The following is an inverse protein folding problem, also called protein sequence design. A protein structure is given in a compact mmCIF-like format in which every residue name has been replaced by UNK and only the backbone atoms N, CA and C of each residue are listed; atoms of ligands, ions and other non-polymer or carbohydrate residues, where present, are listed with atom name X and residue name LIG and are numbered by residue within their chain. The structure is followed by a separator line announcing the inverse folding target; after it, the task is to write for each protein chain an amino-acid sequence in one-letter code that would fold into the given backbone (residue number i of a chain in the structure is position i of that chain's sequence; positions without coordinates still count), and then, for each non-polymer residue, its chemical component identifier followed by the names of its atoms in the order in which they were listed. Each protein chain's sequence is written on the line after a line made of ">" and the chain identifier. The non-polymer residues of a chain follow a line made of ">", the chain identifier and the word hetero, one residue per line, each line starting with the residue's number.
data_IF_815521842042
#
_entry.id   IF_815521842042
#
_cell.length_a   1.000
_cell.length_b   1.000
_cell.length_c   1.000
_cell.angle_alpha   90.00
_cell.angle_beta   90.00
_cell.angle_gamma   90.00
#
_symmetry.space_group_name_H-M   'P 1'
#
loop_
_entity.id
_entity.type
_entity.pdbx_description
1 polymer ?
#
# COMPACT_ATOMS: atom_id res chain seq x y z
N UNK A 1 -19.25 9.88 -56.85
CA UNK A 1 -19.19 11.46 -56.51
C UNK A 1 -20.39 11.25 -55.22
N UNK A 2 -19.78 11.13 -54.36
CA UNK A 2 -20.46 11.61 -52.96
C UNK A 2 -19.82 12.11 -52.16
N UNK A 3 -19.99 13.31 -51.59
CA UNK A 3 -18.83 13.82 -50.58
C UNK A 3 -20.03 13.86 -49.20
N UNK A 4 -18.59 13.18 -48.39
CA UNK A 4 -19.26 13.14 -46.99
C UNK A 4 -18.47 14.33 -45.86
N UNK A 5 -19.45 15.37 -45.94
CA UNK A 5 -19.23 16.66 -44.93
C UNK A 5 -18.50 16.08 -43.59
N UNK A 6 -17.59 16.54 -43.35
CA UNK A 6 -17.57 16.79 -41.30
C UNK A 6 -17.35 17.37 -40.80
N UNK A 7 -18.50 17.74 -39.85
CA UNK A 7 -18.45 18.08 -39.07
C UNK A 7 -18.22 17.81 -37.80
N UNK A 8 -17.10 19.26 -37.57
CA UNK A 8 -16.26 19.47 -36.50
C UNK A 8 -17.15 20.10 -35.45
N UNK A 9 -17.12 19.11 -34.34
CA UNK A 9 -17.90 19.87 -33.18
C UNK A 9 -16.60 20.28 -32.14
N UNK A 10 -16.58 21.47 -31.90
CA UNK A 10 -15.91 22.33 -30.95
C UNK A 10 -16.70 22.54 -29.42
N UNK A 11 -16.10 21.56 -28.47
CA UNK A 11 -16.16 21.77 -27.37
C UNK A 11 -16.09 22.51 -26.50
N UNK A 12 -16.34 23.63 -25.74
CA UNK A 12 -15.87 24.79 -25.46
C UNK A 12 -15.73 23.83 -23.44
N UNK A 13 -14.67 23.22 -23.53
CA UNK A 13 -14.30 23.58 -22.20
C UNK A 13 -14.44 24.53 -20.93
N UNK A 14 -15.24 24.63 -20.54
CA UNK A 14 -15.37 26.26 -19.19
C UNK A 14 -14.31 25.73 -17.97
N UNK A 15 -13.64 26.04 -17.96
CA UNK A 15 -12.66 26.45 -16.55
C UNK A 15 -13.21 27.07 -16.03
N UNK A 16 -14.38 26.27 -14.43
CA UNK A 16 -14.56 27.14 -13.37
C UNK A 16 -13.09 26.86 -12.85
N UNK A 17 -12.11 28.45 -12.34
CA UNK A 17 -11.13 29.10 -11.26
C UNK A 17 -12.13 28.78 -9.89
N UNK A 18 -11.90 27.68 -9.22
CA UNK A 18 -12.02 27.57 -7.78
C UNK A 18 -11.16 28.84 -7.05
N UNK A 19 -11.62 30.13 -6.56
CA UNK A 19 -10.44 31.14 -5.85
C UNK A 19 -10.89 30.44 -4.28
N UNK A 20 -9.36 30.55 -3.55
CA UNK A 20 -9.10 30.22 -2.80
C UNK A 20 -9.49 31.25 -1.83
N UNK A 21 -10.21 31.08 -0.15
CA UNK A 21 -10.16 31.88 0.48
C UNK A 21 -9.40 32.31 1.24
N UNK A 22 -8.59 33.45 1.05
CA UNK A 22 -7.74 34.74 1.66
C UNK A 22 -7.84 34.13 2.97
N UNK A 23 -6.59 34.25 3.89
CA UNK A 23 -5.98 33.48 5.57
C UNK A 23 -6.70 35.23 6.09
N UNK A 24 -7.12 35.11 7.48
CA UNK A 24 -7.95 36.91 8.51
C UNK A 24 -6.31 37.38 8.66
N UNK A 25 -5.89 38.23 8.66
CA UNK A 25 -5.04 39.39 9.47
C UNK A 25 -4.67 39.01 10.58
N UNK A 26 -3.18 38.87 10.85
CA UNK A 26 -2.83 38.73 12.04
C UNK A 26 -2.77 40.56 12.85
N UNK A 27 -3.67 40.24 13.60
CA UNK A 27 -3.84 41.30 15.01
C UNK A 27 -2.81 41.20 15.97
N UNK A 28 -2.10 42.50 15.64
CA UNK A 28 -0.68 42.35 16.82
C UNK A 28 -0.98 43.41 18.41
N UNK A 29 0.11 42.69 18.65
CA UNK A 29 -0.14 44.09 20.04
C UNK A 29 -1.01 43.72 21.43
N UNK A 30 -0.40 43.79 22.49
CA UNK A 30 -0.01 43.96 23.55
C UNK A 30 -0.69 44.03 25.01
N UNK A 31 0.06 44.27 25.99
CA UNK A 31 -0.11 44.11 27.02
C UNK A 31 0.12 43.03 27.98
N UNK A 32 0.94 42.83 28.37
CA UNK A 32 1.32 42.08 30.27
C UNK A 32 0.68 43.02 31.40
N UNK A 33 -0.03 41.96 32.03
CA UNK A 33 -0.64 42.46 33.42
C UNK A 33 0.65 41.52 34.21
N UNK A 34 0.41 42.09 35.47
CA UNK A 34 1.81 41.43 36.32
C UNK A 34 1.16 39.94 37.21
N UNK A 35 2.11 39.35 37.48
CA UNK A 35 1.95 38.06 37.96
C UNK A 35 1.09 38.11 39.46
N UNK A 36 0.29 37.36 39.55
CA UNK A 36 -0.33 37.30 40.79
C UNK A 36 0.19 35.81 41.10
N UNK A 37 0.74 35.87 42.50
CA UNK A 37 1.38 34.80 43.14
C UNK A 37 0.93 33.01 42.86
N UNK A 38 1.59 32.22 42.36
CA UNK A 38 1.43 30.74 42.61
C UNK A 38 1.42 30.64 43.81
N UNK A 39 0.63 29.57 44.24
CA UNK A 39 0.27 29.05 45.62
C UNK A 39 1.35 27.41 45.51
N UNK A 40 2.14 27.31 47.02
CA UNK A 40 3.13 26.50 46.98
C UNK A 40 2.35 25.19 46.18
N UNK A 41 3.33 24.14 45.63
CA UNK A 41 3.04 22.90 45.38
C UNK A 41 3.10 21.96 46.34
N UNK A 42 2.01 21.68 46.53
CA UNK A 42 1.26 20.12 46.89
C UNK A 42 2.25 18.94 46.63
N UNK A 43 3.04 18.59 47.26
CA UNK A 43 4.15 17.62 46.86
C UNK A 43 3.82 16.24 47.17
N UNK A 44 2.46 15.80 46.62
CA UNK A 44 1.98 14.31 46.62
C UNK A 44 1.10 13.83 45.27
N UNK A 45 1.75 14.09 43.99
CA UNK A 45 1.13 13.12 43.73
C UNK A 45 2.23 12.32 42.96
N UNK A 46 1.61 10.70 43.24
CA UNK A 46 2.53 9.31 42.90
C UNK A 46 2.85 9.74 41.55
N UNK A 47 4.08 8.93 41.75
CA UNK A 47 4.66 9.07 39.65
C UNK A 47 4.14 7.89 39.71
N UNK A 48 3.95 8.32 38.03
CA UNK A 48 2.92 7.72 36.77
C UNK A 48 3.56 6.51 37.17
N UNK A 49 2.82 5.19 37.47
CA UNK A 49 3.14 3.62 37.23
C UNK A 49 3.62 3.34 35.70
N UNK A 50 4.64 2.55 35.76
CA UNK A 50 4.96 2.56 34.22
C UNK A 50 3.60 1.76 33.45
N UNK A 51 3.08 2.15 32.70
CA UNK A 51 2.21 1.37 31.91
C UNK A 51 2.69 0.26 31.20
N UNK A 52 2.40 -1.08 31.63
CA UNK A 52 2.67 -2.37 31.25
C UNK A 52 2.70 -2.00 29.20
N UNK A 53 3.38 -1.16 28.74
CA UNK A 53 3.36 -1.42 27.09
C UNK A 53 2.59 -3.23 26.64
N UNK A 54 2.11 -3.16 26.14
CA UNK A 54 1.46 -4.12 25.72
C UNK A 54 1.89 -4.72 24.43
N UNK A 55 2.19 -5.78 24.34
CA UNK A 55 3.41 -6.44 23.63
C UNK A 55 2.66 -6.01 21.48
N UNK A 56 3.76 -5.90 20.74
CA UNK A 56 3.20 -5.54 19.55
C UNK A 56 2.68 -6.60 19.10
N UNK A 57 1.46 -6.20 17.90
CA UNK A 57 0.54 -6.82 17.38
C UNK A 57 1.41 -8.16 16.45
N UNK A 58 1.60 -8.79 16.55
CA UNK A 58 2.41 -10.05 15.69
C UNK A 58 1.27 -11.24 14.70
N UNK A 59 1.58 -11.35 13.90
CA UNK A 59 1.00 -12.65 13.33
C UNK A 59 1.14 -13.81 13.31
N UNK A 60 0.01 -14.82 13.26
CA UNK A 60 0.09 -16.19 13.50
C UNK A 60 1.43 -16.76 12.71
N UNK A 61 2.09 -18.23 12.92
CA UNK A 61 3.01 -18.45 12.00
C UNK A 61 2.18 -18.71 10.58
N UNK A 62 2.63 -18.28 9.38
CA UNK A 62 1.93 -18.87 8.24
C UNK A 62 2.01 -20.26 7.52
N UNK A 63 0.73 -20.73 6.99
CA UNK A 63 1.29 -22.35 6.38
C UNK A 63 0.73 -22.39 5.21
N UNK A 64 1.72 -22.83 4.08
CA UNK A 64 1.42 -22.53 2.55
C UNK A 64 2.52 -22.92 1.71
N UNK A 65 2.77 -22.56 0.16
CA UNK A 65 3.11 -22.87 -0.25
C UNK A 65 4.48 -21.18 -0.42
N UNK A 66 5.80 -21.33 -0.83
CA UNK A 66 6.89 -20.27 -0.53
C UNK A 66 7.11 -19.95 -2.41
N UNK A 67 7.12 -18.52 -2.06
CA UNK A 67 7.53 -17.76 -3.55
C UNK A 67 8.66 -17.20 -3.07
N UNK A 68 9.41 -17.18 -4.69
CA UNK A 68 10.71 -16.39 -4.61
C UNK A 68 10.54 -15.55 -5.80
N UNK A 69 10.53 -13.81 -5.69
CA UNK A 69 10.67 -12.91 -6.16
C UNK A 69 12.32 -12.64 -6.40
N UNK A 70 12.69 -12.84 -7.59
CA UNK A 70 13.66 -12.05 -8.12
C UNK A 70 13.81 -11.27 -9.11
N UNK A 71 14.31 -10.24 -8.40
CA UNK A 71 14.18 -8.26 -8.59
C UNK A 71 15.67 -7.96 -9.17
N UNK A 72 15.53 -7.24 -10.07
CA UNK A 72 16.90 -5.99 -10.42
C UNK A 72 17.91 -5.91 -9.33
N UNK A 73 17.38 -5.31 -7.88
CA UNK A 73 17.81 -5.42 -6.51
C UNK A 73 18.19 -6.21 -5.55
N UNK A 74 17.45 -7.58 -6.01
CA UNK A 74 17.99 -8.80 -5.25
C UNK A 74 16.80 -9.61 -5.02
N UNK A 75 17.12 -10.78 -4.00
CA UNK A 75 15.96 -11.60 -4.31
C UNK A 75 14.69 -11.65 -2.84
N UNK A 76 13.88 -12.10 -3.06
CA UNK A 76 12.71 -12.00 -2.24
C UNK A 76 11.68 -13.09 -2.06
N UNK A 77 11.77 -13.33 -0.82
CA UNK A 77 11.09 -14.86 -0.16
C UNK A 77 10.03 -14.57 0.26
N UNK A 78 8.91 -15.40 0.00
CA UNK A 78 7.46 -15.25 0.48
C UNK A 78 7.10 -16.44 1.51
N UNK A 79 6.79 -16.53 2.32
CA UNK A 79 5.66 -17.69 3.00
C UNK A 79 4.29 -17.41 2.62
N UNK A 80 3.71 -17.78 1.76
CA UNK A 80 2.07 -17.47 1.97
C UNK A 80 1.08 -18.77 2.79
N UNK A 81 -0.06 -17.79 3.44
CA UNK A 81 -0.69 -18.72 3.99
C UNK A 81 -1.93 -19.18 3.24
N UNK A 82 -2.16 -20.27 2.69
CA UNK A 82 -2.97 -20.90 2.15
C UNK A 82 -4.42 -21.42 2.79
N UNK A 83 -4.26 -21.21 4.32
CA UNK A 83 -5.13 -21.44 5.24
C UNK A 83 -6.39 -20.53 5.92
N UNK A 84 -5.28 -19.36 5.70
CA UNK A 84 -6.38 -17.92 5.77
C UNK A 84 -6.70 -17.16 4.73
N UNK A 85 -6.44 -17.69 3.98
CA UNK A 85 -6.44 -16.95 2.88
C UNK A 85 -5.89 -17.96 1.24
N UNK A 86 -6.78 -18.89 1.32
CA UNK A 86 -6.83 -19.96 0.49
C UNK A 86 -7.33 -19.24 -0.87
N UNK A 87 -7.99 -18.59 -1.36
CA UNK A 87 -8.78 -17.87 -2.82
C UNK A 87 -7.38 -16.97 -3.31
N UNK A 88 -6.92 -16.26 -2.16
CA UNK A 88 -5.80 -14.78 -2.92
C UNK A 88 -5.10 -16.19 -3.14
N UNK A 89 -4.41 -16.84 -1.81
CA UNK A 89 -3.20 -18.11 -2.90
C UNK A 89 -3.33 -18.49 -3.96
N UNK A 90 -4.75 -19.61 -4.20
CA UNK A 90 -4.99 -20.18 -5.49
C UNK A 90 -4.53 -19.13 -6.42
N UNK A 91 -5.42 -17.80 -6.46
CA UNK A 91 -5.30 -16.41 -7.35
C UNK A 91 -3.58 -16.15 -7.43
N UNK A 92 -2.84 -15.70 -6.77
CA UNK A 92 -1.65 -15.25 -6.78
C UNK A 92 -0.62 -17.03 -7.72
N UNK A 93 -0.76 -18.29 -7.03
CA UNK A 93 0.07 -19.23 -7.60
C UNK A 93 -0.52 -19.45 -9.06
N UNK A 94 -1.47 -18.76 -9.74
CA UNK A 94 -2.23 -19.24 -11.12
C UNK A 94 -1.28 -18.09 -11.44
N UNK A 95 -1.53 -17.02 -11.33
CA UNK A 95 -0.88 -16.04 -11.96
C UNK A 95 1.01 -15.97 -12.10
N UNK A 96 1.58 -17.02 -10.87
CA UNK A 96 2.67 -17.56 -11.24
C UNK A 96 3.04 -18.46 -12.02
N UNK A 97 1.98 -19.40 -11.93
CA UNK A 97 2.33 -20.53 -13.26
C UNK A 97 2.23 -19.94 -14.87
N UNK A 98 1.10 -18.42 -15.14
CA UNK A 98 1.00 -18.80 -15.98
C UNK A 98 2.30 -16.99 -16.45
N UNK A 99 3.15 -17.35 -15.68
CA UNK A 99 4.55 -16.13 -15.73
C UNK A 99 3.96 -15.01 -15.71
N UNK A 100 2.49 -14.32 -15.23
CA UNK A 100 2.63 -13.26 -15.34
C UNK A 100 3.64 -12.24 -14.89
N UNK A 101 3.77 -12.54 -13.88
CA UNK A 101 5.07 -11.88 -12.71
C UNK A 101 6.06 -11.37 -13.65
N UNK A 102 6.40 -11.98 -14.41
CA UNK A 102 8.18 -12.11 -14.83
C UNK A 102 7.99 -11.08 -15.76
N UNK A 103 9.15 -10.07 -15.82
CA UNK A 103 9.56 -8.56 -16.62
C UNK A 103 8.06 -7.75 -15.73
N UNK A 104 7.53 -7.73 -14.97
CA UNK A 104 6.55 -6.78 -14.32
C UNK A 104 8.26 -5.63 -13.63
N UNK A 105 7.09 -4.64 -12.93
CA UNK A 105 8.08 -3.99 -12.00
C UNK A 105 6.84 -3.84 -10.76
N UNK A 106 8.58 -3.22 -9.87
CA UNK A 106 7.80 -2.83 -8.62
C UNK A 106 7.41 -1.24 -8.70
N UNK A 107 6.38 -0.92 -9.48
CA UNK A 107 5.88 0.34 -10.07
C UNK A 107 5.38 1.47 -9.16
N UNK A 108 5.06 1.14 -8.11
CA UNK A 108 5.05 1.99 -6.75
C UNK A 108 5.65 1.55 -5.57
N UNK A 109 6.25 2.75 -5.57
CA UNK A 109 7.03 2.92 -3.69
C UNK A 109 6.88 4.16 -3.44
N UNK A 110 5.79 3.93 -2.45
CA UNK A 110 5.24 4.78 -1.07
C UNK A 110 6.37 4.60 0.53
N UNK A 111 7.20 6.00 0.49
CA UNK A 111 7.98 5.27 1.69
C UNK A 111 7.78 5.41 2.79
N UNK A 112 7.79 4.26 3.61
CA UNK A 112 7.57 4.05 4.94
C UNK A 112 6.31 3.54 4.98
N UNK A 113 5.75 3.12 3.99
CA UNK A 113 4.13 2.96 3.63
C UNK A 113 4.38 1.05 2.68
N UNK A 114 4.31 1.33 1.37
CA UNK A 114 4.47 0.03 0.73
C UNK A 114 4.63 -0.09 -0.53
N UNK A 115 5.38 -1.10 -0.62
CA UNK A 115 5.82 -1.28 -2.21
C UNK A 115 4.86 -2.18 -2.84
N UNK A 116 4.47 -1.70 -4.19
CA UNK A 116 3.50 -2.38 -4.65
C UNK A 116 4.05 -2.41 -6.74
N UNK A 117 3.30 -4.36 -6.85
CA UNK A 117 3.93 -4.68 -8.36
C UNK A 117 2.90 -5.36 -8.81
N UNK A 118 2.84 -6.33 -9.50
CA UNK A 118 1.91 -7.28 -10.40
C UNK A 118 0.97 -6.69 -11.52
N UNK A 119 1.02 -5.75 -11.95
CA UNK A 119 0.13 -5.28 -13.56
C UNK A 119 0.65 -4.20 -14.61
N UNK A 120 2.63 -3.76 -13.71
CA UNK A 120 3.10 -2.86 -14.89
C UNK A 120 4.64 -2.98 -15.35
N UNK A 121 5.01 -2.85 -16.64
CA UNK A 121 6.34 -3.51 -16.56
C UNK A 121 7.33 -2.31 -16.16
N UNK A 122 8.57 -2.57 -16.41
CA UNK A 122 9.12 -1.47 -16.34
C UNK A 122 9.14 -0.29 -17.41
N UNK A 123 8.21 -0.18 -18.37
CA UNK A 123 8.00 0.98 -18.92
C UNK A 123 6.66 1.85 -18.32
N UNK A 124 5.85 1.25 -17.65
CA UNK A 124 4.85 1.56 -17.08
C UNK A 124 3.43 0.75 -18.18
N UNK A 125 3.93 -0.26 -18.71
CA UNK A 125 2.93 -0.22 -19.85
C UNK A 125 1.89 -1.51 -19.12
N UNK A 126 0.73 -1.50 -18.61
CA UNK A 126 -0.01 -2.85 -18.44
C UNK A 126 0.21 -4.29 -18.85
N UNK A 127 0.01 -4.91 -18.17
CA UNK A 127 0.03 -6.50 -18.40
C UNK A 127 -1.65 -6.69 -17.85
N UNK A 128 -1.61 -7.50 -19.19
CA UNK A 128 -3.14 -7.95 -19.50
C UNK A 128 -3.63 -8.80 -17.71
N UNK A 129 -4.87 -8.66 -17.43
CA UNK A 129 -5.34 -9.01 -15.63
C UNK A 129 -5.89 -10.48 -16.88
N UNK A 130 -5.62 -11.43 -16.56
CA UNK A 130 -6.14 -12.67 -16.58
C UNK A 130 -6.00 -13.71 -15.79
N UNK A 131 -7.40 -14.37 -14.78
CA UNK A 131 -8.72 -14.20 -15.00
C UNK A 131 -9.44 -12.74 -14.15
N UNK A 132 -10.79 -13.00 -13.85
CA UNK A 132 -11.53 -12.00 -12.98
C UNK A 132 -10.82 -12.15 -11.60
N UNK A 133 -11.72 -11.07 -10.98
CA UNK A 133 -11.18 -10.59 -9.41
C UNK A 133 -11.39 -11.76 -8.34
N UNK A 134 -11.00 -11.87 -7.41
CA UNK A 134 -11.10 -13.01 -6.41
C UNK A 134 -11.80 -12.37 -5.37
N UNK A 135 -12.93 -13.00 -4.72
CA UNK A 135 -13.24 -12.65 -3.25
C UNK A 135 -12.61 -11.87 -2.28
N UNK A 136 -12.64 -10.95 -1.80
CA UNK A 136 -12.08 -10.38 -0.20
C UNK A 136 -11.90 -11.81 0.89
N UNK A 137 -10.60 -11.60 1.48
CA UNK A 137 -10.22 -12.45 2.76
C UNK A 137 -9.72 -11.65 3.41
N UNK A 138 -10.02 -10.49 4.08
CA UNK A 138 -9.79 -9.59 4.17
C UNK A 138 -9.54 -9.81 5.96
N UNK A 139 -11.08 -10.32 6.23
CA UNK A 139 -11.64 -11.11 7.74
C UNK A 139 -10.71 -11.90 8.26
N UNK A 140 -9.62 -12.68 7.65
CA UNK A 140 -8.77 -13.94 7.85
C UNK A 140 -7.72 -14.03 8.76
N UNK A 141 -7.88 -12.59 10.06
CA UNK A 141 -7.32 -12.66 11.35
C UNK A 141 -6.05 -12.54 11.36
N UNK A 142 -5.29 -12.04 10.57
CA UNK A 142 -4.24 -11.32 9.68
C UNK A 142 -4.02 -9.77 10.00
N UNK A 143 -3.01 -9.27 10.18
CA UNK A 143 -3.28 -8.08 10.18
C UNK A 143 -1.67 -7.29 8.76
N UNK A 144 -1.83 -6.26 8.65
CA UNK A 144 -0.97 -5.44 7.67
C UNK A 144 0.02 -5.21 8.80
N UNK A 145 0.67 -6.19 8.70
CA UNK A 145 2.02 -5.52 9.46
C UNK A 145 3.58 -5.25 8.72
N UNK A 146 4.22 -4.78 9.45
CA UNK A 146 5.92 -4.85 8.52
C UNK A 146 6.00 -6.31 8.01
N UNK A 147 6.23 -5.90 6.57
CA UNK A 147 6.68 -7.36 6.04
C UNK A 147 6.18 -8.66 5.56
N UNK A 148 4.64 -8.15 6.13
CA UNK A 148 3.42 -8.65 5.14
C UNK A 148 2.93 -8.75 4.24
N UNK A 149 2.52 -9.26 2.93
CA UNK A 149 2.61 -8.86 1.78
C UNK A 149 0.27 -9.09 2.12
N UNK A 150 -0.41 -8.00 0.74
CA UNK A 150 -1.43 -8.15 1.07
C UNK A 150 -1.80 -7.46 -0.37
N UNK A 151 -3.18 -7.74 -1.02
CA UNK A 151 -3.81 -7.72 -1.91
C UNK A 151 -4.34 -6.52 -2.52
N UNK A 152 -3.61 -5.90 -3.12
CA UNK A 152 -4.57 -4.40 -3.91
C UNK A 152 -5.48 -4.70 -4.73
N UNK A 153 -6.47 -3.37 -4.47
CA UNK A 153 -7.64 -3.65 -4.97
C UNK A 153 -8.18 -2.01 -4.92
N UNK A 154 -9.12 -1.83 -6.18
CA UNK A 154 -10.27 -0.74 -6.13
C UNK A 154 -11.04 -0.66 -4.67
N UNK A 155 -12.14 0.14 -5.44
CA UNK A 155 -12.80 0.59 -3.98
C UNK A 155 -13.88 -0.63 -3.84
N UNK A 156 -14.41 -1.05 -4.59
CA UNK A 156 -15.26 -3.10 -4.49
C UNK A 156 -14.52 -3.75 -3.85
N UNK A 157 -14.85 -4.38 -2.87
CA UNK A 157 -14.02 -5.64 -1.61
C UNK A 157 -13.81 -6.50 -2.79
N UNK A 158 -14.60 -6.91 -3.76
CA UNK A 158 -14.21 -8.23 -4.42
C UNK A 158 -13.34 -7.54 -6.16
N UNK A 159 -12.86 -6.39 -5.79
CA UNK A 159 -11.80 -6.36 -7.26
C UNK A 159 -10.51 -6.99 -7.23
N UNK A 160 -9.80 -7.26 -6.55
CA UNK A 160 -8.76 -7.66 -6.52
C UNK A 160 -8.10 -8.63 -7.38
N UNK A 161 -7.56 -8.23 -8.30
CA UNK A 161 -6.87 -9.20 -9.36
C UNK A 161 -5.18 -10.13 -9.20
N UNK A 162 -3.90 -9.47 -9.55
CA UNK A 162 -3.44 -9.78 -9.84
C UNK A 162 -2.23 -9.13 -8.66
N UNK A 163 -2.60 -7.70 -8.61
CA UNK A 163 -1.83 -6.58 -7.98
C UNK A 163 -1.58 -6.71 -6.51
N UNK A 164 -0.30 -7.17 -5.78
CA UNK A 164 -0.12 -7.07 -4.32
C UNK A 164 1.37 -6.29 -3.99
N UNK A 165 1.07 -5.81 -2.31
CA UNK A 165 2.21 -4.75 -2.09
C UNK A 165 2.55 -5.35 -0.81
N UNK A 166 3.85 -5.10 -0.34
CA UNK A 166 4.36 -5.75 0.95
C UNK A 166 4.46 -4.12 1.63
N UNK A 167 4.57 -5.02 3.20
CA UNK A 167 3.95 -3.79 3.94
C UNK A 167 5.56 -3.08 4.28
N UNK A 168 6.13 -2.05 4.35
CA UNK A 168 7.38 -1.29 5.15
C UNK A 168 6.89 -1.14 6.11
N UNK A 169 6.46 -0.73 6.68
CA UNK A 169 5.88 -0.72 8.25
C UNK A 169 4.52 -1.53 8.96
N UNK A 170 4.17 -0.74 10.13
CA UNK A 170 3.00 -1.52 10.58
C UNK A 170 1.83 -0.78 10.11
N UNK A 171 0.84 -1.11 9.26
CA UNK A 171 -0.01 -0.43 8.24
C UNK A 171 -1.12 -0.95 8.91
N UNK A 172 -1.98 -1.13 9.90
CA UNK A 172 -2.97 -1.58 10.77
C UNK A 172 -4.12 -0.71 10.44
N UNK A 173 -4.17 0.15 10.04
CA UNK A 173 -5.27 0.95 9.23
C UNK A 173 -6.08 0.71 7.89
N UNK A 174 -4.70 -0.40 7.55
CA UNK A 174 -5.27 -1.34 6.33
C UNK A 174 -5.83 -2.51 6.57
N UNK A 175 -6.12 -2.98 7.95
CA UNK A 175 -6.48 -4.16 8.09
C UNK A 175 -8.14 -4.14 8.12
N UNK A 176 -8.99 -5.34 7.96
CA UNK A 176 -10.87 -5.36 7.84
C UNK A 176 -10.75 -4.78 9.72
N UNK A 177 -11.82 -3.82 9.75
CA UNK A 177 -12.20 -3.41 10.46
C UNK A 177 -14.05 -3.68 10.42
N UNK A 178 -14.95 -4.52 11.09
CA UNK A 178 -16.06 -4.78 11.10
C UNK A 178 -17.40 -3.36 11.03
N UNK A 179 -16.74 -2.50 12.28
CA UNK A 179 -17.11 -1.97 12.28
C UNK A 179 -17.29 -0.27 11.97
N UNK A 180 -16.11 -0.37 11.02
CA UNK A 180 -15.46 0.91 10.87
C UNK A 180 -16.76 1.50 9.44
N UNK A 181 -17.38 2.28 9.41
CA UNK A 181 -18.38 2.39 8.16
C UNK A 181 -17.91 3.44 6.98
N UNK A 182 -16.25 3.58 7.37
CA UNK A 182 -15.42 4.64 6.13
C UNK A 182 -14.61 3.58 5.72
N UNK A 183 -13.97 2.80 6.25
CA UNK A 183 -13.10 1.29 5.47
C UNK A 183 -13.15 0.02 6.26
N UNK A 184 -14.79 -0.37 6.03
CA UNK A 184 -15.42 -1.96 6.41
C UNK A 184 -14.62 -2.95 5.53
N UNK A 185 -13.82 -2.92 4.71
CA UNK A 185 -13.43 -4.20 4.14
C UNK A 185 -11.71 -4.58 4.19
N UNK A 186 -10.82 -3.57 4.20
CA UNK A 186 -9.80 -3.52 4.76
C UNK A 186 -8.87 -4.58 2.91
N UNK A 187 -7.65 -4.87 3.32
CA UNK A 187 -6.80 -5.59 2.08
C UNK A 187 -6.50 -6.94 2.67
N UNK A 188 -6.55 -7.93 2.28
CA UNK A 188 -6.51 -9.18 2.24
C UNK A 188 -4.85 -9.50 2.70
N UNK A 189 -4.08 -9.91 3.76
CA UNK A 189 -3.35 -10.38 4.04
C UNK A 189 -3.18 -11.86 3.97
N UNK A 190 -2.24 -12.07 2.41
CA UNK A 190 -1.92 -13.48 2.33
C UNK A 190 -0.27 -14.14 2.29
N UNK A 191 0.11 -13.75 3.41
CA UNK A 191 1.60 -13.58 3.10
C UNK A 191 2.19 -12.89 3.81
N UNK A 192 3.97 -13.28 3.99
CA UNK A 192 4.90 -12.33 4.36
C UNK A 192 5.95 -12.86 3.77
N UNK A 193 6.98 -11.99 4.09
CA UNK A 193 8.23 -12.02 3.94
C UNK A 193 9.33 -12.59 4.64
N UNK A 194 10.01 -13.82 4.36
CA UNK A 194 10.59 -15.07 5.15
C UNK A 194 12.32 -14.27 4.92
N UNK A 195 12.45 -14.01 3.75
CA UNK A 195 14.32 -14.00 3.62
C UNK A 195 14.12 -12.70 2.33
N UNK A 196 15.07 -11.59 2.48
CA UNK A 196 15.46 -10.55 1.68
C UNK A 196 14.78 -9.08 2.12
N UNK A 197 14.05 -9.08 3.31
CA UNK A 197 13.92 -7.90 3.70
C UNK A 197 14.39 -6.58 4.04
N UNK A 198 15.91 -6.59 3.70
CA UNK A 198 16.90 -5.64 3.13
C UNK A 198 16.36 -5.61 1.88
N UNK A 199 16.17 -6.48 1.21
CA UNK A 199 16.05 -6.21 -0.69
C UNK A 199 14.69 -4.73 -0.58
N UNK A 200 13.55 -5.47 0.20
CA UNK A 200 12.48 -4.85 0.44
C UNK A 200 12.76 -3.36 0.80
N UNK A 201 13.36 -2.93 1.68
CA UNK A 201 13.82 -1.57 2.46
C UNK A 201 14.84 -0.98 1.97
N UNK A 202 15.29 -1.84 0.40
CA UNK A 202 16.55 -1.16 -0.42
C UNK A 202 15.05 -0.21 -1.54
N UNK A 203 14.32 -1.42 -1.87
CA UNK A 203 13.08 -1.19 -2.83
C UNK A 203 12.20 0.34 -2.23
N UNK A 204 12.10 0.17 -1.01
CA UNK A 204 11.21 1.01 -0.17
C UNK A 204 11.87 2.19 -0.04
N UNK A 205 13.07 2.76 -0.26
CA UNK A 205 14.12 3.84 -0.04
C UNK A 205 14.72 4.70 -1.68
N UNK A 206 14.07 3.80 -2.54
CA UNK A 206 14.50 4.34 -3.83
C UNK A 206 14.21 6.00 -4.30
N UNK A 207 14.54 6.72 -5.13
CA UNK A 207 14.20 7.90 -5.49
C UNK A 207 12.63 7.68 -6.16
N UNK A 208 11.89 7.87 -6.18
CA UNK A 208 10.61 8.36 -6.86
C UNK A 208 10.28 9.57 -7.60
N UNK A 209 9.61 9.59 -8.68
CA UNK A 209 9.25 10.81 -9.51
C UNK A 209 7.43 10.69 -9.86
N UNK A 210 7.78 11.20 -11.10
CA UNK A 210 6.09 11.14 -11.63
C UNK A 210 6.13 10.56 -12.81
N UNK A 211 7.02 9.43 -13.45
CA UNK A 211 7.26 9.24 -14.93
C UNK A 211 6.42 7.63 -14.49
N UNK A 212 5.62 7.05 -14.46
CA UNK A 212 4.90 6.04 -14.40
C UNK A 212 3.38 6.25 -13.77
N UNK A 213 3.12 5.10 -13.70
CA UNK A 213 1.54 5.41 -13.61
C UNK A 213 1.08 5.26 -12.21
N UNK A 214 2.35 5.54 -11.13
CA UNK A 214 1.62 6.47 -10.06
C UNK A 214 2.69 7.74 -9.65
N UNK A 215 2.06 8.67 -10.52
CA UNK A 215 3.03 9.76 -10.16
C UNK A 215 3.72 10.18 -8.59
N UNK A 216 4.89 10.94 -8.25
CA UNK A 216 5.18 10.90 -7.05
C UNK A 216 5.63 9.81 -6.52
N UNK A 217 5.01 8.17 -6.90
CA UNK A 217 5.77 7.16 -6.30
C UNK A 217 6.15 6.01 -7.06
N UNK A 218 6.46 6.33 -8.20
CA UNK A 218 6.83 6.03 -9.39
C UNK A 218 8.32 5.53 -9.22
N UNK A 219 9.01 4.70 -8.79
CA UNK A 219 10.17 4.72 -8.91
C UNK A 219 11.18 5.11 -10.18
N UNK A 220 12.38 6.08 -9.45
CA UNK A 220 13.06 6.97 -10.99
C UNK A 220 13.64 5.71 -12.12
N UNK A 221 14.11 5.05 -11.22
CA UNK A 221 14.92 4.03 -11.81
C UNK A 221 13.76 2.89 -11.72
N UNK A 222 13.71 1.94 -13.04
CA UNK A 222 12.80 0.96 -12.28
C UNK A 222 13.23 -0.41 -11.35
N UNK A 223 12.32 -0.94 -11.14
CA UNK A 223 12.60 -2.35 -10.06
C UNK A 223 12.39 -3.47 -11.41
N UNK A 224 12.56 -4.22 -11.48
CA UNK A 224 12.38 -5.03 -12.56
C UNK A 224 12.21 -6.37 -11.59
N UNK A 225 10.98 -7.29 -11.36
CA UNK A 225 10.31 -8.52 -11.11
C UNK A 225 11.20 -9.15 -12.48
N UNK A 226 12.25 -9.63 -12.11
CA UNK A 226 12.83 -10.79 -13.61
C UNK A 226 12.09 -11.62 -13.60
N UNK A 227 11.69 -12.66 -12.19
CA UNK A 227 10.76 -13.92 -12.03
C UNK A 227 10.25 -14.07 -10.72
N UNK A 228 8.75 -14.76 -10.91
CA UNK A 228 8.63 -15.39 -9.57
C UNK A 228 8.11 -16.75 -9.52
N UNK A 229 9.00 -17.25 -8.96
CA UNK A 229 8.87 -19.11 -8.95
C UNK A 229 8.50 -19.37 -6.96
N UNK A 230 7.60 -20.51 -7.84
CA UNK A 230 7.10 -21.40 -7.11
C UNK A 230 8.59 -22.01 -6.38
N UNK A 231 8.64 -22.39 -5.23
CA UNK A 231 9.69 -23.11 -4.14
C UNK A 231 8.99 -24.17 -4.02
N UNK A 232 10.19 -25.48 -3.95
CA UNK A 232 9.92 -26.95 -3.38
C UNK A 232 10.47 -27.27 -2.11
#
# INVERSE_FOLDING_TARGET
>A
MRQIVLALALCLAATAAFAQPAPPPADGGAAQAPAAGQPPADATQPAPTPQAVAPAPTNPPMTGPRLLISTSMGDITLQLDSVRAPKTVANVLRYVKEKHYDNTAFYRVAKGFVIQMGSFDAKGKPHGIHPGPVPLEADNGLSNLRGTVAMARADAPDSATAEFFINLDDNVRLNHAADDPGNTTGYAVFGQVTSGMDVVDAIGNVPVGDNGPMPGQAPVTPIVVKKVTLLK
#
